data_IF_372648761284
#
_entry.id   IF_372648761284
#
_cell.length_a   1.000
_cell.length_b   1.000
_cell.length_c   1.000
_cell.angle_alpha   90.00
_cell.angle_beta   90.00
_cell.angle_gamma   90.00
#
_symmetry.space_group_name_H-M   'P 1'
#
loop_
_entity.id
_entity.type
_entity.pdbx_description
1 polymer ?
#
# COMPACT_ATOMS: atom_id res chain seq x y z
N UNK A 1 -16.84 -2.48 -21.07
CA UNK A 1 -16.08 -2.02 -19.98
C UNK A 1 -15.31 -3.34 -19.72
N UNK A 2 -13.65 -3.71 -20.00
CA UNK A 2 -13.46 -5.04 -19.77
C UNK A 2 -11.84 -4.29 -19.28
N UNK A 3 -10.73 -5.24 -19.32
CA UNK A 3 -9.10 -5.51 -19.18
C UNK A 3 -9.08 -6.36 -20.44
N UNK A 4 -8.04 -5.93 -21.43
CA UNK A 4 -7.53 -7.20 -22.55
C UNK A 4 -5.79 -6.74 -22.41
N UNK A 5 -5.35 -8.14 -22.46
CA UNK A 5 -3.84 -8.14 -22.61
C UNK A 5 -3.77 -8.14 -24.44
N UNK A 6 -2.61 -7.55 -24.55
CA UNK A 6 -1.87 -7.59 -25.98
C UNK A 6 -0.56 -7.92 -25.72
N UNK A 7 -0.08 -8.89 -25.96
CA UNK A 7 1.01 -9.02 -25.39
C UNK A 7 2.22 -8.75 -26.80
N UNK A 8 1.74 -9.23 -27.91
CA UNK A 8 2.66 -8.65 -29.00
C UNK A 8 2.16 -7.60 -29.97
N UNK A 9 0.89 -7.60 -30.16
CA UNK A 9 0.35 -6.63 -30.78
C UNK A 9 -1.24 -6.47 -30.44
N UNK A 10 -1.80 -5.32 -31.00
CA UNK A 10 -3.55 -5.60 -31.26
C UNK A 10 -4.10 -6.47 -31.68
N UNK A 11 -3.99 -7.40 -32.78
CA UNK A 11 -4.49 -8.53 -33.32
C UNK A 11 -3.81 -10.01 -32.67
N UNK A 12 -2.92 -9.72 -31.57
CA UNK A 12 -3.03 -11.05 -30.56
C UNK A 12 -3.23 -10.85 -29.29
N UNK A 13 -5.02 -10.76 -28.83
CA UNK A 13 -5.59 -10.84 -27.92
C UNK A 13 -5.91 -12.06 -26.91
N UNK A 14 -4.61 -11.54 -25.94
CA UNK A 14 -4.32 -12.16 -24.93
C UNK A 14 -5.83 -12.32 -24.11
N UNK A 15 -5.11 -12.82 -22.59
CA UNK A 15 -6.74 -13.20 -21.57
C UNK A 15 -7.32 -11.45 -21.88
N UNK A 16 -8.79 -11.86 -21.51
CA UNK A 16 -9.75 -10.25 -21.55
C UNK A 16 -10.40 -11.10 -19.93
N UNK A 17 -10.89 -9.70 -19.55
CA UNK A 17 -12.05 -9.97 -18.68
C UNK A 17 -13.27 -9.08 -19.24
N UNK A 18 -14.34 -9.12 -19.05
CA UNK A 18 -15.68 -8.35 -18.93
C UNK A 18 -15.41 -7.43 -17.56
N UNK A 19 -16.77 -6.72 -17.45
CA UNK A 19 -17.26 -5.91 -16.71
C UNK A 19 -17.62 -6.24 -15.17
N UNK A 20 -16.65 -6.39 -14.30
CA UNK A 20 -16.83 -6.94 -12.78
C UNK A 20 -18.11 -5.59 -11.81
N UNK A 21 -19.16 -6.20 -11.68
CA UNK A 21 -20.12 -5.44 -10.97
C UNK A 21 -19.61 -5.33 -9.50
N UNK A 22 -18.63 -6.04 -9.46
CA UNK A 22 -17.89 -5.47 -8.05
C UNK A 22 -17.05 -4.31 -8.29
N UNK A 23 -15.97 -4.16 -9.25
CA UNK A 23 -15.34 -3.32 -9.90
C UNK A 23 -16.07 -1.80 -10.09
N UNK A 24 -17.24 -2.14 -10.30
CA UNK A 24 -18.58 -1.12 -10.93
C UNK A 24 -18.57 -0.23 -9.28
N UNK A 25 -18.88 -1.12 -8.67
CA UNK A 25 -19.66 -0.78 -7.30
C UNK A 25 -18.58 0.00 -6.51
N UNK A 26 -17.58 -0.75 -6.44
CA UNK A 26 -15.81 -0.09 -5.69
C UNK A 26 -15.96 1.41 -6.35
N UNK A 27 -15.84 1.60 -7.56
CA UNK A 27 -15.61 2.44 -8.15
C UNK A 27 -16.58 3.88 -7.69
N UNK A 28 -18.07 3.45 -7.99
CA UNK A 28 -18.66 4.55 -7.65
C UNK A 28 -18.81 4.68 -5.86
N UNK A 29 -18.37 3.68 -4.87
CA UNK A 29 -18.50 4.43 -3.95
C UNK A 29 -17.26 5.34 -3.66
N UNK A 30 -16.10 5.05 -4.44
CA UNK A 30 -14.89 6.20 -4.22
C UNK A 30 -15.74 7.35 -4.89
N UNK A 31 -15.89 7.21 -5.87
CA UNK A 31 -16.43 8.73 -6.17
C UNK A 31 -17.37 9.29 -5.51
N UNK A 32 -18.61 8.45 -5.29
CA UNK A 32 -19.48 9.62 -4.25
C UNK A 32 -18.43 9.93 -3.05
N UNK A 33 -17.60 9.28 -2.26
CA UNK A 33 -17.15 9.43 -1.26
C UNK A 33 -16.03 11.04 -1.21
N UNK A 34 -15.91 10.62 -2.41
CA UNK A 34 -14.75 12.20 -3.42
C UNK A 34 -15.76 13.69 -2.85
N UNK A 35 -16.81 13.11 -3.38
CA UNK A 35 -17.77 14.10 -3.13
C UNK A 35 -18.77 14.53 -2.49
N UNK A 36 -18.80 13.58 -0.93
CA UNK A 36 -19.60 14.02 -0.21
C UNK A 36 -19.01 14.15 0.81
N UNK A 37 -17.57 13.59 0.92
CA UNK A 37 -16.37 13.91 1.95
C UNK A 37 -16.17 12.71 3.08
N UNK A 38 -16.95 11.89 2.72
CA UNK A 38 -17.09 10.56 3.74
C UNK A 38 -16.15 9.61 3.02
N UNK A 39 -15.87 8.67 4.63
CA UNK A 39 -14.70 7.50 3.85
C UNK A 39 -15.19 6.67 3.44
N UNK A 40 -14.52 6.08 2.03
CA UNK A 40 -14.85 4.81 1.76
C UNK A 40 -14.82 3.66 2.21
N UNK A 41 -15.35 2.99 1.78
CA UNK A 41 -15.63 1.08 2.46
C UNK A 41 -14.26 0.48 2.06
N UNK A 42 -13.22 1.29 1.68
CA UNK A 42 -11.77 0.43 1.10
C UNK A 42 -11.11 1.88 2.07
N UNK A 43 -11.18 2.00 3.34
CA UNK A 43 -10.44 3.43 3.92
C UNK A 43 -8.99 3.19 3.93
N UNK A 44 -7.69 4.08 3.65
CA UNK A 44 -6.23 3.93 4.23
C UNK A 44 -6.32 3.03 4.99
N UNK A 45 -6.77 3.01 6.45
CA UNK A 45 -6.43 1.77 7.70
C UNK A 45 -6.87 0.23 7.22
N UNK A 46 -7.43 0.36 6.38
CA UNK A 46 -8.27 -1.25 5.95
C UNK A 46 -6.87 -1.73 4.86
N UNK A 47 -6.26 -0.95 4.03
CA UNK A 47 -5.61 -1.33 2.98
C UNK A 47 -4.06 -1.50 3.77
N UNK A 48 -3.79 -0.43 4.86
CA UNK A 48 -2.48 0.09 5.37
C UNK A 48 -2.22 -1.41 6.14
N UNK A 49 -2.77 -2.02 7.06
CA UNK A 49 -2.82 -3.11 8.07
C UNK A 49 -2.33 -3.99 7.41
N UNK A 50 -2.74 -4.64 6.28
CA UNK A 50 -2.80 -6.21 5.92
C UNK A 50 -1.33 -5.55 4.70
N UNK A 51 -0.96 -4.50 4.33
CA UNK A 51 0.51 -4.63 2.99
C UNK A 51 0.97 -4.34 4.44
N UNK A 52 1.08 -3.38 5.52
CA UNK A 52 2.36 -3.72 6.73
C UNK A 52 2.78 -4.66 6.94
N UNK A 53 1.46 -6.06 7.30
CA UNK A 53 1.83 -7.35 7.75
C UNK A 53 2.78 -7.86 6.81
N UNK A 54 2.25 -7.86 5.48
CA UNK A 54 2.91 -8.71 4.14
C UNK A 54 4.31 -8.07 4.42
N UNK A 55 4.78 -6.20 4.04
CA UNK A 55 6.04 -6.25 4.79
C UNK A 55 6.77 -6.52 5.41
N UNK A 56 6.07 -6.59 6.78
CA UNK A 56 6.74 -7.03 8.28
C UNK A 56 7.01 -8.84 8.12
N UNK A 57 5.80 -9.40 7.68
CA UNK A 57 6.45 -10.82 7.34
C UNK A 57 7.51 -11.36 6.58
N UNK A 58 8.03 -10.37 5.26
CA UNK A 58 8.69 -10.58 4.29
C UNK A 58 9.55 -10.16 5.03
N UNK A 59 10.41 -8.89 6.08
CA UNK A 59 11.48 -8.52 6.65
C UNK A 59 11.93 -9.66 7.72
N UNK A 60 11.01 -10.26 8.50
CA UNK A 60 11.62 -11.52 9.04
C UNK A 60 11.63 -12.78 8.28
N UNK A 61 11.46 -13.27 7.86
CA UNK A 61 11.93 -14.25 6.60
C UNK A 61 13.47 -13.42 6.09
N UNK A 62 13.03 -12.05 5.47
CA UNK A 62 14.84 -12.49 5.26
C UNK A 62 16.00 -12.29 6.27
N UNK A 63 15.52 -11.65 7.63
CA UNK A 63 16.54 -11.59 8.72
C UNK A 63 16.50 -13.16 9.25
N UNK A 64 16.04 -13.99 9.09
CA UNK A 64 15.41 -15.28 9.72
C UNK A 64 15.11 -14.99 10.87
N UNK A 65 14.43 -13.93 11.71
CA UNK A 65 14.72 -13.90 12.94
C UNK A 65 13.13 -13.58 13.41
N UNK A 66 12.61 -14.17 14.71
CA UNK A 66 11.38 -13.50 15.48
C UNK A 66 11.83 -11.56 15.47
N UNK A 67 10.96 -10.93 14.95
CA UNK A 67 10.63 -9.66 15.32
C UNK A 67 9.59 -8.85 16.06
N UNK A 68 9.53 -7.85 17.17
CA UNK A 68 9.12 -7.48 17.81
C UNK A 68 8.71 -6.06 17.23
N UNK A 69 7.70 -5.31 16.37
CA UNK A 69 7.46 -4.76 16.08
C UNK A 69 6.69 -3.65 16.88
N UNK A 70 7.11 -2.16 17.31
CA UNK A 70 7.07 -1.09 17.81
C UNK A 70 5.92 -0.48 17.09
N UNK A 71 4.61 -0.09 17.21
CA UNK A 71 3.83 1.02 15.75
C UNK A 71 4.07 1.97 16.58
N UNK A 72 4.86 2.86 17.47
CA UNK A 72 5.22 4.12 18.09
C UNK A 72 5.90 4.77 17.00
N UNK A 73 7.02 3.79 17.41
CA UNK A 73 7.97 4.36 16.48
C UNK A 73 8.16 3.60 14.77
N UNK A 74 7.12 3.00 14.88
CA UNK A 74 7.16 2.25 13.35
C UNK A 74 8.66 1.36 13.11
N UNK A 75 9.19 0.56 14.14
CA UNK A 75 10.61 0.15 13.92
C UNK A 75 10.69 -1.30 14.49
N UNK A 76 11.67 -2.09 14.17
CA UNK A 76 11.79 -3.05 15.56
C UNK A 76 13.19 -2.84 16.22
N UNK A 77 12.68 -2.54 17.73
CA UNK A 77 13.84 -2.15 18.56
C UNK A 77 14.96 -3.18 18.57
N UNK A 78 15.80 -2.35 18.50
CA UNK A 78 17.08 -3.16 18.80
C UNK A 78 18.04 -4.08 17.11
N UNK A 79 16.89 -3.74 16.57
CA UNK A 79 16.95 -4.41 15.05
C UNK A 79 17.42 -3.72 14.16
N UNK A 80 18.66 -3.11 13.62
CA UNK A 80 19.53 -2.42 12.90
C UNK A 80 19.46 -3.07 11.60
N UNK A 81 19.52 -4.27 11.38
CA UNK A 81 19.57 -4.68 10.17
C UNK A 81 18.13 -5.32 9.50
N UNK A 82 17.12 -5.29 10.27
CA UNK A 82 15.48 -5.49 9.93
C UNK A 82 15.19 -3.61 9.63
N UNK A 83 15.57 -2.67 10.39
CA UNK A 83 15.21 -1.92 10.26
C UNK A 83 16.05 -0.90 8.91
N UNK A 84 16.44 -1.36 8.51
CA UNK A 84 17.40 -1.13 7.11
C UNK A 84 16.44 -1.29 5.57
N UNK A 85 15.31 -2.98 6.43
CA UNK A 85 14.84 -2.77 5.44
C UNK A 85 13.33 -2.75 5.17
N UNK A 86 13.16 -1.50 6.21
CA UNK A 86 11.84 -0.66 5.97
C UNK A 86 11.73 0.81 5.42
N UNK A 87 12.65 0.45 4.93
CA UNK A 87 12.92 2.00 3.64
C UNK A 87 14.15 1.18 2.13
N UNK A 88 14.19 1.61 1.06
CA UNK A 88 14.83 1.22 0.05
C UNK A 88 15.22 2.68 0.17
N UNK A 89 16.51 2.76 -0.59
CA UNK A 89 17.10 3.95 -0.93
C UNK A 89 16.56 4.76 -1.80
N UNK A 90 15.98 6.08 -2.21
CA UNK A 90 15.00 6.67 -2.72
C UNK A 90 16.35 7.08 -4.51
N UNK A 91 15.64 7.04 -5.41
CA UNK A 91 16.42 7.15 -6.61
C UNK A 91 16.47 8.77 -7.23
N UNK A 92 17.93 8.91 -7.16
CA UNK A 92 18.49 10.22 -7.70
C UNK A 92 17.97 10.83 -8.71
N UNK A 93 17.70 12.07 -8.79
CA UNK A 93 17.94 13.29 -7.66
C UNK A 93 17.20 12.97 -6.58
N UNK A 94 15.68 12.85 -6.54
CA UNK A 94 14.61 12.61 -5.76
C UNK A 94 15.29 12.42 -4.46
N UNK A 95 14.59 13.72 -3.17
CA UNK A 95 14.42 13.54 -1.83
C UNK A 95 13.26 14.01 -1.50
N UNK A 96 12.37 13.10 -0.43
CA UNK A 96 11.40 13.89 0.60
C UNK A 96 12.42 14.20 1.78
N UNK A 97 11.52 14.86 2.29
CA UNK A 97 11.97 15.81 3.73
C UNK A 97 10.51 15.36 4.24
N UNK A 98 10.50 14.77 4.88
CA UNK A 98 9.19 14.09 5.94
C UNK A 98 9.01 14.96 7.56
N UNK A 99 8.88 15.83 7.09
CA UNK A 99 8.63 16.41 8.80
C UNK A 99 7.48 16.24 9.24
N UNK A 100 7.68 15.42 10.66
CA UNK A 100 6.55 14.91 11.79
C UNK A 100 5.82 16.26 11.98
N UNK A 101 4.89 17.09 11.74
CA UNK A 101 4.22 17.91 12.06
C UNK A 101 3.29 18.08 12.79
N UNK A 102 3.19 18.71 13.82
CA UNK A 102 2.22 18.06 15.14
C UNK A 102 0.46 18.06 15.29
N UNK A 103 0.44 18.28 13.85
CA UNK A 103 -1.19 18.47 12.98
C UNK A 103 -1.12 17.29 11.75
N UNK A 104 0.11 16.77 11.62
CA UNK A 104 -0.46 14.98 10.92
C UNK A 104 -0.94 14.14 12.28
N UNK A 105 -2.45 14.72 12.27
CA UNK A 105 -2.75 13.34 12.66
C UNK A 105 -2.25 12.30 11.45
N UNK A 106 -1.49 11.38 12.50
CA UNK A 106 -1.47 10.20 12.06
C UNK A 106 -2.68 9.64 12.85
N UNK A 107 -4.01 9.37 10.86
CA UNK A 107 -4.64 8.89 11.73
C UNK A 107 -4.77 7.91 11.92
N UNK A 108 -4.25 7.57 13.36
CA UNK A 108 -3.53 6.56 14.43
C UNK A 108 -4.90 5.27 14.22
N UNK A 109 -4.75 4.18 13.40
CA UNK A 109 -5.71 3.34 13.97
C UNK A 109 -4.75 2.05 14.73
#
# INVERSE_FOLDING_TARGET
DGWQVFPNNEDDSGPSAGESEMRKAHFMDFVECVKSRETPNSSVETAYFPTLLCHLGNIAYRTKKRLEWDPETATFPGEEEANALLSREMRAPWKYEYEKTPETKTQRV
#
